data_IF_029860216334
#
_entry.id   IF_029860216334
#
_cell.length_a   1.000
_cell.length_b   1.000
_cell.length_c   1.000
_cell.angle_alpha   90.00
_cell.angle_beta   90.00
_cell.angle_gamma   90.00
#
_symmetry.space_group_name_H-M   'P 1'
#
loop_
_entity.id
_entity.type
_entity.pdbx_description
1 polymer ?
#
# COMPACT_ATOMS: atom_id res chain seq x y z
N UNK A 1 -7.45 13.97 0.87
CA UNK A 1 -7.88 12.52 1.39
C UNK A 1 -7.44 11.82 0.47
N UNK A 2 -6.84 11.17 -0.66
CA UNK A 2 -7.01 10.35 -1.72
C UNK A 2 -7.95 9.21 -0.95
N UNK A 3 -8.62 8.63 -1.66
CA UNK A 3 -9.14 7.39 -2.20
C UNK A 3 -7.91 5.93 -1.85
N UNK A 4 -7.97 5.45 -1.15
CA UNK A 4 -7.36 3.81 -0.91
C UNK A 4 -7.51 3.50 -2.03
N UNK A 5 -6.91 2.48 -2.76
CA UNK A 5 -7.17 1.31 -4.09
C UNK A 5 -7.37 -0.21 -3.69
N UNK A 6 -8.46 -0.64 -3.62
CA UNK A 6 -8.05 -2.09 -3.01
C UNK A 6 -8.14 -2.75 -4.20
N UNK A 7 -7.64 -3.60 -4.77
CA UNK A 7 -7.65 -4.90 -5.46
C UNK A 7 -7.42 -6.40 -5.39
N UNK A 8 -8.21 -7.25 -5.75
CA UNK A 8 -8.71 -8.59 -5.45
C UNK A 8 -8.15 -9.39 -6.28
N UNK A 9 -7.40 -10.60 -5.70
CA UNK A 9 -6.57 -11.95 -6.65
C UNK A 9 -7.22 -13.07 -6.18
N UNK A 10 -7.64 -13.69 -6.84
CA UNK A 10 -7.43 -15.13 -7.10
C UNK A 10 -7.09 -15.87 -7.10
N UNK A 11 -6.47 -17.20 -6.09
CA UNK A 11 -5.28 -17.75 -6.83
C UNK A 11 -5.61 -18.72 -7.87
N UNK A 12 -4.92 -18.62 -8.57
CA UNK A 12 -4.31 -19.38 -10.13
C UNK A 12 -4.11 -21.18 -8.97
N UNK A 13 -4.27 -22.35 -9.72
CA UNK A 13 -4.04 -23.35 -9.40
C UNK A 13 -2.43 -23.84 -9.13
N UNK A 14 -1.35 -22.40 -8.83
CA UNK A 14 -0.04 -22.54 -8.65
C UNK A 14 0.16 -22.35 -6.78
N UNK A 15 0.76 -23.12 -6.67
CA UNK A 15 1.23 -22.90 -5.03
C UNK A 15 1.89 -21.75 -4.89
N UNK A 16 2.98 -21.35 -5.95
CA UNK A 16 3.07 -20.02 -5.81
C UNK A 16 2.64 -18.53 -6.13
N UNK A 17 1.28 -18.80 -6.25
CA UNK A 17 0.42 -17.87 -6.75
C UNK A 17 0.55 -16.27 -6.18
N UNK A 18 1.35 -16.20 -4.61
CA UNK A 18 1.60 -15.10 -4.32
C UNK A 18 2.74 -15.08 -3.43
N UNK A 19 3.88 -14.99 -3.86
CA UNK A 19 5.05 -14.86 -3.08
C UNK A 19 5.90 -13.29 -2.54
N UNK A 20 5.69 -13.39 -1.60
CA UNK A 20 5.93 -11.83 -0.98
C UNK A 20 7.46 -11.52 -1.17
N UNK A 21 7.89 -12.69 -1.34
CA UNK A 21 9.67 -12.28 -1.20
C UNK A 21 9.93 -11.75 -3.41
N UNK A 22 8.99 -12.40 -4.28
CA UNK A 22 8.94 -11.83 -5.59
C UNK A 22 8.44 -10.30 -5.53
N UNK A 23 7.33 -10.27 -4.58
CA UNK A 23 6.62 -9.27 -5.10
C UNK A 23 7.42 -7.94 -4.17
N UNK A 24 8.02 -8.34 -3.07
CA UNK A 24 9.33 -7.09 -2.85
C UNK A 24 10.48 -6.85 -3.98
N UNK A 25 10.83 -8.07 -3.99
CA UNK A 25 11.85 -8.03 -4.92
C UNK A 25 11.79 -7.28 -6.21
N UNK A 26 10.76 -7.78 -6.95
CA UNK A 26 9.66 -6.56 -7.93
C UNK A 26 9.82 -5.10 -7.57
N UNK A 27 8.94 -5.14 -6.81
CA UNK A 27 8.78 -3.75 -6.51
C UNK A 27 10.08 -3.11 -5.97
N UNK A 28 10.71 -3.15 -5.47
CA UNK A 28 12.16 -2.81 -5.67
C UNK A 28 12.93 -2.07 -6.54
N UNK A 29 12.65 -3.46 -7.94
CA UNK A 29 13.25 -2.29 -8.91
C UNK A 29 12.45 -1.54 -9.84
N UNK A 30 10.84 -1.92 -9.35
CA UNK A 30 10.15 -0.85 -9.75
C UNK A 30 10.49 0.64 -9.68
N UNK A 31 10.45 1.04 -8.55
CA UNK A 31 10.77 2.21 -7.27
C UNK A 31 12.34 2.61 -7.67
N UNK A 32 13.52 2.11 -8.55
CA UNK A 32 14.49 2.88 -9.34
C UNK A 32 13.92 3.36 -10.03
N UNK A 33 12.70 3.12 -10.95
CA UNK A 33 12.23 4.05 -12.49
C UNK A 33 11.15 4.80 -11.74
N UNK A 34 10.53 4.46 -10.60
CA UNK A 34 9.59 5.03 -9.73
C UNK A 34 10.12 5.47 -8.81
N UNK A 35 11.40 6.43 -8.41
CA UNK A 35 12.32 6.51 -7.12
C UNK A 35 10.61 7.92 -6.59
N UNK A 36 10.45 8.26 -7.35
CA UNK A 36 9.16 9.10 -6.22
C UNK A 36 8.61 8.83 -5.09
N UNK A 37 7.90 7.96 -5.60
CA UNK A 37 7.15 6.88 -5.12
C UNK A 37 7.65 5.98 -3.64
N UNK A 38 8.90 6.05 -3.58
CA UNK A 38 9.79 5.64 -2.70
C UNK A 38 10.34 6.85 -1.68
N UNK A 39 9.67 7.83 -1.87
CA UNK A 39 10.18 9.16 -1.05
C UNK A 39 9.17 9.54 -0.08
N UNK A 40 9.33 10.82 0.88
CA UNK A 40 8.70 11.79 1.67
C UNK A 40 8.44 12.94 1.29
N UNK A 41 7.24 13.79 1.45
CA UNK A 41 7.59 14.98 1.49
C UNK A 41 7.88 15.71 1.90
N UNK A 42 8.33 16.98 1.79
CA UNK A 42 8.79 17.92 2.68
C UNK A 42 8.22 19.74 2.28
N UNK A 43 8.36 20.33 3.58
CA UNK A 43 8.26 21.95 3.05
C UNK A 43 9.41 22.78 3.17
N UNK A 44 9.95 23.29 1.95
CA UNK A 44 10.88 24.01 2.25
C UNK A 44 10.88 25.21 3.06
N UNK A 45 11.73 25.98 3.13
CA UNK A 45 11.86 27.69 3.98
C UNK A 45 10.57 28.34 3.46
N UNK A 46 10.19 28.31 2.45
CA UNK A 46 9.33 29.31 1.66
C UNK A 46 8.04 28.68 1.85
N UNK A 47 8.08 27.39 2.14
CA UNK A 47 6.18 26.54 3.06
C UNK A 47 6.04 25.51 1.52
N UNK A 48 6.73 25.64 0.28
CA UNK A 48 6.86 24.94 -0.93
C UNK A 48 6.53 23.33 -0.39
N UNK A 49 5.62 22.36 -1.28
CA UNK A 49 5.79 20.99 -0.74
C UNK A 49 6.88 20.51 -1.95
N UNK A 50 7.81 19.98 -1.17
CA UNK A 50 8.86 19.04 -2.23
C UNK A 50 9.11 17.73 -2.29
N UNK A 51 9.50 17.04 -3.03
CA UNK A 51 9.62 15.52 -2.41
C UNK A 51 11.19 15.26 -1.79
N UNK A 52 11.39 14.69 -1.06
CA UNK A 52 12.20 14.50 -0.29
C UNK A 52 13.28 13.41 -0.15
N UNK A 53 13.86 13.59 -1.35
CA UNK A 53 14.87 12.41 -1.48
C UNK A 53 16.03 11.85 -0.70
N UNK A 54 15.27 11.44 0.22
CA UNK A 54 16.49 10.49 1.89
C UNK A 54 16.50 9.25 1.92
N UNK A 55 15.95 8.34 0.56
CA UNK A 55 16.09 7.13 0.32
C UNK A 55 14.92 6.21 1.73
N UNK A 56 14.36 6.58 2.09
CA UNK A 56 13.50 6.36 3.14
C UNK A 56 12.77 4.80 2.94
N UNK A 57 12.54 4.83 1.78
CA UNK A 57 11.83 3.85 0.85
C UNK A 57 10.20 3.80 0.84
N UNK A 58 9.59 2.39 0.86
CA UNK A 58 8.20 2.82 0.45
C UNK A 58 7.62 2.17 1.86
N UNK A 59 6.20 2.33 2.39
CA UNK A 59 6.24 1.23 3.64
C UNK A 59 5.15 0.01 3.24
N UNK A 60 5.37 -0.95 3.33
CA UNK A 60 5.38 -2.45 2.67
C UNK A 60 4.61 -3.35 4.03
N UNK A 61 3.53 -3.46 4.31
CA UNK A 61 2.91 -4.40 5.08
C UNK A 61 2.65 -5.62 4.38
N UNK A 62 2.85 -7.19 5.43
CA UNK A 62 2.00 -7.90 5.15
C UNK A 62 1.01 -8.36 6.11
N UNK A 63 -0.14 -8.61 5.31
CA UNK A 63 -1.06 -9.58 6.73
C UNK A 63 -1.70 -10.52 6.60
N UNK A 64 -1.99 -11.19 7.46
CA UNK A 64 -2.74 -12.62 6.96
C UNK A 64 -3.91 -12.34 8.22
N UNK A 65 -5.02 -13.19 7.38
CA UNK A 65 -6.30 -13.12 7.98
C UNK A 65 -6.96 -14.09 7.54
N UNK A 66 -8.40 -14.71 8.36
CA UNK A 66 -9.20 -16.27 8.67
C UNK A 66 -10.19 -16.09 7.47
N UNK A 67 -10.55 -15.01 6.93
CA UNK A 67 -11.63 -14.09 6.02
C UNK A 67 -11.20 -15.35 4.52
N UNK A 68 -12.46 -15.02 4.18
CA UNK A 68 -12.10 -15.45 2.85
C UNK A 68 -13.09 -14.78 1.59
N UNK A 69 -12.47 -14.23 0.68
CA UNK A 69 -12.94 -13.20 -0.67
C UNK A 69 -14.60 -13.10 -0.81
N UNK A 70 -15.18 -13.98 -0.43
CA UNK A 70 -16.51 -13.74 -0.80
C UNK A 70 -17.46 -13.18 0.13
N UNK A 71 -16.85 -13.54 1.71
CA UNK A 71 -17.18 -12.52 2.67
C UNK A 71 -17.15 -10.76 2.67
N UNK A 72 -16.09 -10.24 1.13
CA UNK A 72 -16.32 -8.86 0.89
C UNK A 72 -17.53 -8.77 -0.21
N UNK A 73 -18.38 -10.07 -0.71
CA UNK A 73 -19.58 -9.87 -1.41
C UNK A 73 -18.87 -8.82 -2.93
N UNK A 74 -19.48 -8.07 -3.58
CA UNK A 74 -19.37 -7.04 -4.62
C UNK A 74 -18.70 -5.76 -4.69
N UNK A 75 -17.50 -5.79 -3.52
CA UNK A 75 -16.36 -5.64 -3.37
C UNK A 75 -17.20 -3.72 -3.13
N UNK A 76 -18.28 -3.74 -2.46
CA UNK A 76 -18.88 -2.02 -1.97
C UNK A 76 -18.00 -1.90 -1.12
N UNK A 77 -17.91 -0.27 -1.00
CA UNK A 77 -17.23 0.32 -0.23
C UNK A 77 -17.65 -0.32 1.41
N UNK A 78 -17.56 -1.25 2.42
CA UNK A 78 -17.82 -1.45 3.39
C UNK A 78 -16.64 -1.08 4.40
N UNK A 79 -17.40 -1.41 5.76
CA UNK A 79 -16.62 -1.11 7.03
C UNK A 79 -15.31 -2.53 6.99
N UNK A 80 -15.81 -3.63 6.39
CA UNK A 80 -14.64 -4.71 6.65
C UNK A 80 -13.55 -4.50 5.52
N UNK A 81 -13.72 -3.79 4.90
CA UNK A 81 -12.52 -3.38 4.06
C UNK A 81 -11.72 -2.42 4.45
N UNK A 82 -12.12 -1.54 5.29
CA UNK A 82 -11.42 -0.49 5.90
C UNK A 82 -10.64 -1.40 7.24
N UNK A 83 -10.94 -2.28 7.38
CA UNK A 83 -9.74 -3.42 7.70
C UNK A 83 -8.82 -3.57 7.32
N UNK A 84 -8.59 -4.45 5.86
CA UNK A 84 -7.70 -3.95 5.05
C UNK A 84 -6.92 -2.84 4.71
N UNK A 85 -7.01 -1.77 4.90
CA UNK A 85 -6.62 -0.54 4.95
C UNK A 85 -5.53 -0.60 5.99
N UNK A 86 -4.09 -0.56 6.00
CA UNK A 86 -3.33 0.03 7.10
C UNK A 86 -4.13 1.34 7.60
N UNK A 87 -3.51 1.23 9.17
CA UNK A 87 -3.95 2.63 9.85
C UNK A 87 -3.23 3.47 9.82
N UNK A 88 -2.65 4.19 9.27
CA UNK A 88 -1.92 5.19 8.77
C UNK A 88 -2.05 6.37 9.66
N UNK A 89 -1.68 6.46 10.71
CA UNK A 89 -1.80 7.75 11.58
C UNK A 89 -1.17 8.69 11.25
N UNK A 90 -1.74 9.60 10.74
CA UNK A 90 -1.44 11.01 10.61
C UNK A 90 -1.76 12.33 11.68
N UNK A 91 -0.70 11.78 12.42
CA UNK A 91 -0.29 12.99 13.69
C UNK A 91 1.53 13.34 13.31
N UNK A 92 1.38 14.24 12.94
CA UNK A 92 3.29 14.64 12.38
C UNK A 92 3.04 15.85 11.27
N UNK A 93 4.53 16.21 10.77
CA UNK A 93 5.00 16.73 9.72
C UNK A 93 4.83 15.86 8.61
N UNK A 94 4.74 16.35 7.38
CA UNK A 94 4.10 15.61 6.27
C UNK A 94 5.38 15.27 5.44
N UNK A 95 6.68 14.84 6.25
CA UNK A 95 7.86 14.31 6.40
C UNK A 95 8.07 13.07 6.79
N UNK A 96 6.79 12.80 7.77
CA UNK A 96 6.83 11.51 8.58
C UNK A 96 6.04 10.02 8.09
N UNK A 97 5.62 11.02 6.68
CA UNK A 97 4.58 10.02 5.98
C UNK A 97 4.96 9.56 4.49
N UNK A 98 5.12 8.27 4.47
CA UNK A 98 5.63 7.76 2.69
C UNK A 98 4.46 7.93 2.08
N UNK A 99 4.60 8.13 1.00
CA UNK A 99 4.11 8.62 -0.04
C UNK A 99 3.32 7.61 -1.00
N UNK A 100 3.81 6.23 -0.59
CA UNK A 100 3.15 4.99 -0.94
C UNK A 100 2.80 3.94 0.12
N UNK A 101 2.11 3.79 0.04
CA UNK A 101 1.69 1.98 1.28
C UNK A 101 1.30 1.53 0.58
N UNK A 102 1.56 0.09 0.13
CA UNK A 102 0.90 -1.27 0.18
C UNK A 102 1.00 -2.42 1.23
N UNK A 103 -0.37 -2.74 1.16
CA UNK A 103 -0.61 -3.83 2.11
C UNK A 103 -0.87 -4.59 1.17
N UNK A 104 -0.17 -5.77 1.49
CA UNK A 104 -1.00 -7.86 0.90
C UNK A 104 -1.43 -8.24 1.98
N UNK A 105 -2.79 -8.69 2.26
CA UNK A 105 -3.74 -9.48 2.83
C UNK A 105 -3.59 -10.84 2.47
N UNK A 106 -3.30 -11.82 2.86
CA UNK A 106 -3.41 -13.16 2.17
C UNK A 106 -4.72 -13.38 3.18
N UNK A 107 -5.62 -14.10 2.47
CA UNK A 107 -6.73 -14.24 3.48
C UNK A 107 -6.92 -16.13 3.61
N UNK A 108 -7.80 -16.79 4.02
CA UNK A 108 -7.96 -18.29 3.63
C UNK A 108 -8.01 -18.79 2.54
N UNK A 109 -7.91 -20.24 2.11
CA UNK A 109 -7.69 -20.88 0.93
C UNK A 109 -6.46 -19.98 0.15
N UNK A 110 -5.63 -19.67 0.03
CA UNK A 110 -4.87 -18.71 -0.73
C UNK A 110 -5.20 -17.63 -1.86
N UNK A 111 -6.19 -16.84 -1.05
CA UNK A 111 -6.48 -15.63 -1.72
C UNK A 111 -5.57 -14.38 -1.50
N UNK A 112 -5.83 -13.23 -2.29
CA UNK A 112 -4.59 -12.03 -1.35
C UNK A 112 -5.48 -10.52 -2.46
N UNK A 113 -5.01 -10.25 -1.04
CA UNK A 113 -5.76 -8.60 -1.26
C UNK A 113 -4.76 -7.91 -1.22
N UNK A 114 -4.67 -6.82 -2.24
CA UNK A 114 -3.38 -5.96 -2.57
C UNK A 114 -4.66 -4.47 -2.27
N UNK A 115 -3.68 -3.65 -1.24
CA UNK A 115 -4.33 -2.47 -1.22
C UNK A 115 -3.14 -1.66 -1.52
N UNK A 116 -3.43 -0.77 -2.23
CA UNK A 116 -2.64 0.32 -2.56
C UNK A 116 -2.79 1.60 -1.93
N UNK A 117 -2.25 2.30 -1.68
CA UNK A 117 -2.73 3.66 -0.67
C UNK A 117 -1.86 4.37 -1.60
N UNK A 118 -1.87 5.22 -2.54
CA UNK A 118 -1.19 6.46 -3.23
C UNK A 118 -1.35 7.80 -2.08
N UNK A 119 -0.89 8.53 -1.46
CA UNK A 119 -0.56 9.74 -0.88
C UNK A 119 -0.15 10.67 -2.28
N UNK A 120 -0.92 11.46 -3.05
CA UNK A 120 -0.65 12.42 -3.45
C UNK A 120 -0.68 13.84 -2.51
N UNK A 121 0.10 14.77 -2.13
CA UNK A 121 -0.29 15.82 -1.37
C UNK A 121 -1.24 16.89 -2.29
N UNK A 122 -2.46 16.89 -2.23
CA UNK A 122 -3.39 18.45 -2.79
C UNK A 122 -3.28 19.06 -1.94
N UNK A 123 -2.53 20.01 -1.57
CA UNK A 123 -2.61 21.29 -0.29
C UNK A 123 -1.83 21.92 -1.23
#
# INVERSE_FOLDING_TARGET
MHPPSVYFYRPNACSNFFDVAVLKETLSKALVTFFPMARRLRRDDDGRVEINCNGDGMLFVKAETCSVIDDFGDFAPMMELKRLTPAVVYSGDISSYPLLVLQVACLYLNCCISLLELEFSNQ
#
